data_IF_304592810351
#
_entry.id   IF_304592810351
#
_cell.length_a   1.000
_cell.length_b   1.000
_cell.length_c   1.000
_cell.angle_alpha   90.00
_cell.angle_beta   90.00
_cell.angle_gamma   90.00
#
_symmetry.space_group_name_H-M   'P 1'
#
loop_
_entity.id
_entity.type
_entity.pdbx_description
1 polymer ?
#
# COMPACT_ATOMS: atom_id res chain seq x y z
N UNK A 1 -4.54 -15.00 12.72
CA UNK A 1 -3.54 -14.15 11.87
C UNK A 1 -2.61 -13.23 11.82
N UNK A 2 -1.48 -13.54 12.13
CA UNK A 2 -0.60 -12.74 12.45
C UNK A 2 -0.04 -11.56 11.38
N UNK A 3 0.24 -10.60 11.48
CA UNK A 3 1.26 -9.18 10.70
C UNK A 3 2.21 -9.54 11.06
N UNK A 4 3.48 -9.35 10.29
CA UNK A 4 5.09 -9.41 10.44
C UNK A 4 5.84 -8.91 9.34
N UNK A 5 6.19 -8.40 9.52
CA UNK A 5 7.20 -7.47 8.28
C UNK A 5 7.61 -8.86 7.11
N UNK A 6 7.51 -8.09 5.84
CA UNK A 6 7.67 -10.00 4.97
C UNK A 6 9.54 -9.89 4.70
N UNK A 7 9.52 -10.87 4.97
CA UNK A 7 10.85 -11.62 4.52
C UNK A 7 11.33 -11.57 2.60
N UNK A 8 11.82 -11.32 1.74
CA UNK A 8 12.02 -11.18 0.69
C UNK A 8 12.19 -12.61 0.28
N UNK A 9 12.79 -13.46 0.27
CA UNK A 9 13.38 -14.88 0.07
C UNK A 9 11.87 -15.64 0.27
N UNK A 10 11.41 -15.61 1.54
CA UNK A 10 10.51 -16.11 1.79
C UNK A 10 9.14 -15.70 1.49
N UNK A 11 9.01 -14.58 1.18
CA UNK A 11 7.86 -14.21 1.01
C UNK A 11 7.24 -13.74 -0.38
N UNK A 12 8.93 -13.67 -1.18
CA UNK A 12 8.19 -12.86 -2.37
C UNK A 12 7.29 -14.02 -3.53
N UNK A 13 7.57 -15.43 -3.20
CA UNK A 13 6.61 -16.36 -4.10
C UNK A 13 5.12 -16.13 -3.53
N UNK A 14 4.52 -15.74 -2.37
CA UNK A 14 3.84 -15.84 -2.09
C UNK A 14 2.98 -14.63 -2.31
N UNK A 15 3.73 -13.39 -2.11
CA UNK A 15 3.44 -12.03 -2.89
C UNK A 15 2.90 -11.62 -4.20
N UNK A 16 3.63 -12.48 -5.30
CA UNK A 16 3.40 -12.79 -6.22
C UNK A 16 2.35 -13.09 -6.65
N UNK A 17 2.32 -14.32 -6.29
CA UNK A 17 0.49 -15.16 -6.51
C UNK A 17 -0.26 -14.51 -5.76
N UNK A 18 -0.42 -13.46 -4.90
CA UNK A 18 -1.53 -12.75 -4.45
C UNK A 18 -1.74 -11.43 -5.44
N UNK A 19 -0.94 -11.41 -5.93
CA UNK A 19 -0.76 -9.29 -6.79
C UNK A 19 -0.88 -10.28 -8.14
N UNK A 20 -0.87 -11.08 -8.76
CA UNK A 20 -0.94 -11.64 -10.17
C UNK A 20 -2.31 -11.17 -10.69
N UNK A 21 -3.77 -11.96 -9.81
CA UNK A 21 -4.81 -11.51 -10.23
C UNK A 21 -5.04 -9.95 -10.27
N UNK A 22 -4.81 -9.15 -9.36
CA UNK A 22 -4.94 -8.16 -10.04
C UNK A 22 -4.12 -7.03 -10.71
N UNK A 23 -3.55 -7.95 -11.19
CA UNK A 23 -2.59 -7.68 -12.82
C UNK A 23 -3.41 -8.08 -14.12
N UNK A 24 -3.56 -9.89 -13.76
CA UNK A 24 -4.23 -10.07 -15.09
C UNK A 24 -5.65 -10.24 -15.41
N UNK A 25 -5.95 -10.39 -14.67
CA UNK A 25 -7.68 -10.24 -14.69
C UNK A 25 -8.67 -9.04 -13.89
N UNK A 26 -7.80 -7.89 -13.25
CA UNK A 26 -8.30 -6.85 -12.53
C UNK A 26 -8.21 -5.78 -13.11
N UNK A 27 -8.61 -4.44 -12.84
CA UNK A 27 -7.89 -3.53 -13.13
C UNK A 27 -7.26 -2.53 -12.27
N UNK A 28 -7.50 -3.03 -10.85
CA UNK A 28 -6.57 -2.45 -9.68
C UNK A 28 -5.10 -2.31 -9.75
N UNK A 29 -4.47 -2.52 -10.82
CA UNK A 29 -2.96 -2.68 -11.20
C UNK A 29 -2.99 -2.17 -12.70
N UNK A 30 -2.08 -0.95 -12.75
CA UNK A 30 -1.81 -0.67 -14.43
C UNK A 30 -0.55 -1.35 -14.77
N UNK A 31 0.03 -2.58 -14.08
CA UNK A 31 1.14 -3.71 -14.70
C UNK A 31 0.54 -4.14 -15.47
N UNK A 32 1.40 -4.34 -17.08
CA UNK A 32 0.37 -5.58 -18.15
C UNK A 32 1.26 -6.78 -17.75
N UNK A 33 2.18 -7.10 -17.20
CA UNK A 33 2.62 -8.36 -17.10
C UNK A 33 3.03 -8.11 -15.00
N UNK A 34 2.52 -9.87 -14.54
CA UNK A 34 2.59 -10.12 -12.93
C UNK A 34 3.88 -10.02 -13.06
N UNK A 35 4.78 -9.60 -12.01
CA UNK A 35 5.86 -10.01 -12.07
C UNK A 35 6.04 -11.08 -11.39
N UNK A 36 7.24 -12.02 -11.36
CA UNK A 36 8.11 -12.91 -10.87
C UNK A 36 7.97 -13.15 -9.30
N UNK A 37 8.20 -14.41 -8.89
CA UNK A 37 8.66 -14.22 -7.42
C UNK A 37 9.97 -13.86 -6.76
N UNK A 38 10.50 -13.56 -8.38
CA UNK A 38 11.84 -13.10 -7.62
C UNK A 38 12.04 -11.42 -7.69
N UNK A 39 10.97 -10.75 -8.86
CA UNK A 39 11.25 -9.59 -8.69
C UNK A 39 10.14 -9.23 -7.53
N UNK A 40 9.29 -9.65 -7.46
CA UNK A 40 8.67 -9.16 -5.62
C UNK A 40 9.65 -9.32 -4.79
N UNK A 41 10.45 -10.02 -4.51
CA UNK A 41 11.98 -10.44 -3.37
C UNK A 41 12.64 -9.17 -3.78
N UNK A 42 12.72 -8.94 -4.85
CA UNK A 42 13.74 -7.51 -4.84
C UNK A 42 12.90 -6.31 -4.68
N UNK A 43 11.51 -6.31 -4.51
CA UNK A 43 10.59 -4.91 -4.44
C UNK A 43 10.64 -5.34 -3.04
N UNK A 44 10.26 -6.12 -2.33
CA UNK A 44 10.26 -6.63 -0.84
C UNK A 44 11.72 -5.71 -0.50
N UNK A 45 12.54 -6.42 -0.68
CA UNK A 45 14.47 -5.89 -0.29
C UNK A 45 13.98 -4.29 -0.68
N UNK A 46 14.23 -4.07 -1.55
CA UNK A 46 14.29 -2.22 -2.11
C UNK A 46 13.63 -1.68 -1.33
N UNK A 47 11.92 -2.06 -0.69
CA UNK A 47 10.93 -0.83 -0.31
C UNK A 47 11.65 -1.40 1.21
N UNK A 48 12.03 -2.21 1.65
CA UNK A 48 11.89 -2.35 3.35
C UNK A 48 13.34 -1.67 3.90
N UNK A 49 14.16 -1.39 2.52
CA UNK A 49 15.35 -0.71 3.16
C UNK A 49 14.86 0.88 3.34
N UNK A 50 13.70 1.15 3.22
CA UNK A 50 12.93 2.46 4.11
C UNK A 50 11.66 2.50 4.70
N UNK A 51 11.05 2.06 3.94
CA UNK A 51 9.67 1.77 4.24
C UNK A 51 9.18 0.51 4.61
N UNK A 52 8.03 0.20 5.65
CA UNK A 52 7.52 -1.36 5.89
C UNK A 52 6.89 -1.55 4.85
N UNK A 53 7.32 -3.04 4.69
CA UNK A 53 6.35 -4.02 3.89
C UNK A 53 5.69 -4.86 4.62
N UNK A 54 4.61 -5.71 5.01
CA UNK A 54 3.89 -6.53 6.09
C UNK A 54 3.01 -7.28 5.04
N UNK A 55 3.01 -8.55 5.52
CA UNK A 55 2.42 -9.26 5.38
C UNK A 55 1.75 -10.10 6.57
N UNK A 56 0.54 -10.67 6.12
CA UNK A 56 -0.67 -10.61 6.93
C UNK A 56 -0.57 -12.77 6.61
N UNK A 57 -0.22 -13.71 7.77
CA UNK A 57 0.13 -14.94 7.86
C UNK A 57 -1.42 -15.20 8.36
N UNK A 58 -1.83 -16.19 7.84
CA UNK A 58 -3.27 -17.08 8.51
C UNK A 58 -2.90 -18.38 8.30
N UNK A 59 -3.02 -19.33 9.28
CA UNK A 59 -2.30 -20.96 9.50
C UNK A 59 -0.94 -20.89 8.71
N UNK A 60 0.20 -20.34 9.38
CA UNK A 60 1.74 -20.35 8.45
C UNK A 60 1.14 -19.97 6.64
N UNK A 61 -0.10 -19.63 5.92
CA UNK A 61 0.18 -19.39 5.01
C UNK A 61 0.22 -17.18 4.91
N UNK A 62 1.10 -16.77 3.88
CA UNK A 62 0.70 -15.45 3.17
C UNK A 62 -0.57 -15.14 2.65
N UNK A 63 -1.65 -14.35 3.21
CA UNK A 63 -3.32 -14.33 2.57
C UNK A 63 -2.95 -12.74 2.47
N UNK A 64 -2.09 -12.16 2.83
CA UNK A 64 -2.06 -10.59 2.01
C UNK A 64 -1.23 -10.05 2.29
N UNK A 65 -1.40 -9.04 1.80
CA UNK A 65 0.47 -7.58 2.32
C UNK A 65 0.20 -6.37 1.72
N UNK A 66 0.81 -5.40 2.87
CA UNK A 66 0.84 -4.13 2.46
C UNK A 66 2.11 -3.39 2.77
N UNK A 67 2.17 -1.96 2.00
CA UNK A 67 3.53 -1.61 1.97
C UNK A 67 3.46 -0.05 1.53
N UNK A 68 4.24 0.90 1.84
CA UNK A 68 4.57 2.03 1.52
C UNK A 68 5.44 2.51 0.65
N UNK A 69 5.44 3.50 0.27
CA UNK A 69 6.89 3.99 -0.94
C UNK A 69 6.91 5.50 -1.35
N UNK A 70 7.25 5.96 -1.28
CA UNK A 70 8.12 7.41 -1.41
C UNK A 70 7.35 7.89 -2.23
N UNK A 71 6.35 9.15 -1.98
CA UNK A 71 5.35 9.22 -2.59
C UNK A 71 5.60 10.16 -3.81
N UNK A 72 6.38 10.91 -3.52
CA UNK A 72 7.45 12.20 -4.73
C UNK A 72 8.99 12.37 -4.34
N UNK A 73 9.47 12.15 -5.37
CA UNK A 73 10.83 12.38 -5.47
C UNK A 73 11.77 13.66 -4.74
N UNK A 74 11.01 15.00 -4.59
CA UNK A 74 11.69 16.12 -4.07
C UNK A 74 11.52 16.15 -2.65
N UNK A 75 12.49 16.34 -1.98
CA UNK A 75 12.43 16.00 -0.75
C UNK A 75 11.47 16.92 0.28
N UNK A 76 10.54 17.75 -0.49
CA UNK A 76 9.52 18.28 0.60
C UNK A 76 8.90 17.79 0.63
N UNK A 77 8.67 16.40 0.00
CA UNK A 77 7.65 15.57 0.41
C UNK A 77 8.04 14.25 1.14
N UNK A 78 9.09 14.47 1.68
CA UNK A 78 9.76 13.24 2.43
C UNK A 78 8.43 12.69 3.63
N UNK A 79 7.76 13.68 4.50
CA UNK A 79 6.66 12.90 4.88
C UNK A 79 5.26 12.62 4.40
N UNK A 80 5.37 12.03 3.08
CA UNK A 80 4.51 11.52 2.86
C UNK A 80 4.83 10.17 2.04
N UNK A 81 3.99 9.67 2.13
CA UNK A 81 4.23 8.10 1.30
C UNK A 81 2.78 7.67 0.51
N UNK A 82 3.18 6.79 -0.44
CA UNK A 82 2.24 6.25 -1.61
C UNK A 82 1.81 4.95 -0.56
N UNK A 83 0.81 4.11 -0.27
CA UNK A 83 0.29 3.09 0.39
C UNK A 83 -0.50 2.23 -0.16
N UNK A 84 0.01 0.80 -0.56
CA UNK A 84 -1.26 -0.13 -1.14
C UNK A 84 -1.49 -1.26 -0.48
N UNK A 85 -2.14 -2.21 -0.56
CA UNK A 85 -2.57 -3.39 -0.08
C UNK A 85 -3.29 -4.25 -0.98
N UNK A 86 -2.93 -5.70 -0.72
CA UNK A 86 -3.43 -6.69 -1.09
C UNK A 86 -3.87 -7.65 -0.71
N UNK A 87 -5.10 -8.83 -1.05
CA UNK A 87 -5.72 -9.34 -0.35
C UNK A 87 -5.96 -10.38 -0.89
N UNK A 88 -5.48 -11.93 -0.57
CA UNK A 88 -6.01 -12.74 -1.22
C UNK A 88 -7.61 -13.44 -1.61
N UNK A 89 -7.86 -13.72 -2.97
CA UNK A 89 -8.98 -13.28 -2.90
C UNK A 89 -9.93 -14.58 -1.80
N UNK A 90 -9.65 -15.52 -1.58
CA UNK A 90 -10.56 -16.48 -0.39
C UNK A 90 -10.55 -15.32 1.11
N UNK A 91 -9.84 -14.85 1.21
CA UNK A 91 -9.36 -13.94 2.52
C UNK A 91 -10.05 -12.10 2.64
N UNK A 92 -10.65 -11.99 1.22
CA UNK A 92 -11.45 -10.92 1.14
C UNK A 92 -12.61 -10.44 2.02
N UNK A 93 -12.96 -9.45 2.40
CA UNK A 93 -13.88 -9.16 3.36
C UNK A 93 -14.01 -9.75 5.16
N UNK A 94 -13.10 -10.33 5.33
CA UNK A 94 -12.35 -10.94 6.61
C UNK A 94 -11.65 -9.94 7.74
N UNK A 95 -11.53 -8.53 7.36
CA UNK A 95 -10.77 -8.00 7.99
C UNK A 95 -9.06 -7.19 7.50
N UNK A 96 -8.89 -8.48 7.08
CA UNK A 96 -7.41 -8.82 6.54
C UNK A 96 -6.80 -7.33 5.91
N UNK A 97 -7.38 -6.47 5.17
CA UNK A 97 -6.66 -5.10 4.17
C UNK A 97 -6.89 -4.06 5.57
N UNK A 98 -8.02 -4.43 6.14
CA UNK A 98 -7.36 -2.83 7.33
C UNK A 98 -6.65 -3.62 8.83
N UNK A 99 -6.35 -4.46 8.96
CA UNK A 99 -5.27 -5.56 9.86
C UNK A 99 -4.07 -5.06 9.39
N UNK A 100 -3.67 -5.03 8.16
CA UNK A 100 -2.70 -4.78 7.57
C UNK A 100 -1.98 -3.37 7.34
N UNK A 101 -3.24 -2.40 6.83
CA UNK A 101 -3.39 -1.03 7.24
C UNK A 101 -3.05 -0.42 8.32
N UNK A 102 -3.74 -0.93 9.37
CA UNK A 102 -3.75 -0.53 10.52
C UNK A 102 -2.12 -0.41 11.23
N UNK A 103 -1.67 -1.61 11.05
CA UNK A 103 -0.29 -2.21 11.54
C UNK A 103 0.40 -1.28 10.67
N UNK A 104 0.36 -1.29 9.61
CA UNK A 104 1.44 -0.45 8.40
C UNK A 104 1.66 1.39 8.93
N UNK A 105 0.35 1.87 9.71
CA UNK A 105 0.10 3.25 9.71
C UNK A 105 0.79 3.18 11.14
N UNK A 106 0.48 2.77 11.84
CA UNK A 106 1.74 2.15 13.26
C UNK A 106 3.05 2.62 12.74
N UNK A 107 3.48 1.63 12.23
CA UNK A 107 4.87 1.96 11.74
C UNK A 107 5.35 2.95 11.33
N UNK A 108 4.55 3.37 10.04
CA UNK A 108 4.64 5.35 9.49
C UNK A 108 4.90 5.99 10.34
N UNK A 109 3.66 6.41 11.39
CA UNK A 109 3.82 7.10 12.45
C UNK A 109 4.82 7.46 13.72
N UNK A 110 5.88 6.00 13.98
CA UNK A 110 6.68 5.97 14.51
C UNK A 110 7.84 6.42 13.66
N UNK A 111 8.29 6.20 12.16
CA UNK A 111 9.09 7.08 11.48
C UNK A 111 8.94 8.40 11.45
N UNK A 112 7.89 9.08 11.98
CA UNK A 112 7.55 10.46 11.70
C UNK A 112 7.01 10.85 10.34
N UNK A 113 6.39 9.63 9.32
CA UNK A 113 5.57 10.53 8.30
C UNK A 113 4.19 10.90 8.60
N UNK A 114 3.47 11.85 7.90
CA UNK A 114 2.48 12.80 8.56
C UNK A 114 1.24 11.99 7.46
N UNK A 115 1.72 11.69 6.42
CA UNK A 115 0.29 12.04 4.92
C UNK A 115 0.75 10.51 4.56
N UNK A 116 -0.15 9.59 4.60
CA UNK A 116 -0.47 8.39 3.56
C UNK A 116 -1.21 8.92 2.28
N UNK A 117 -0.87 8.50 1.21
CA UNK A 117 -1.81 8.29 -0.15
C UNK A 117 -2.08 7.37 -0.50
N UNK A 118 -3.44 7.51 -0.98
CA UNK A 118 -3.73 6.12 -1.83
C UNK A 118 -4.37 6.90 -3.30
N UNK A 119 -3.82 5.98 -4.44
CA UNK A 119 -4.38 5.78 -5.70
C UNK A 119 -5.24 4.47 -5.71
N UNK A 120 -6.64 4.84 -6.42
CA UNK A 120 -7.42 3.70 -6.34
C UNK A 120 -8.09 3.95 -7.69
N UNK A 121 -8.00 2.66 -8.86
CA UNK A 121 -8.83 2.67 -10.08
C UNK A 121 -9.93 2.18 -9.94
N UNK A 122 -10.67 3.18 -11.23
CA UNK A 122 -12.09 3.03 -10.88
C UNK A 122 -12.58 2.53 -11.99
N UNK A 123 -13.98 2.04 -11.91
CA UNK A 123 -14.80 1.45 -10.36
C UNK A 123 -13.88 0.32 -9.69
N UNK A 124 -13.33 0.16 -8.50
CA UNK A 124 -13.22 -0.39 -7.19
C UNK A 124 -13.84 -0.13 -6.06
N UNK A 125 -15.46 -0.21 -5.58
CA UNK A 125 -16.02 -0.20 -4.83
C UNK A 125 -15.69 -0.50 -3.13
N UNK A 126 -15.08 -1.69 -3.66
CA UNK A 126 -14.08 -2.76 -1.87
C UNK A 126 -13.27 -1.82 -1.64
N UNK A 127 -12.38 -1.55 -2.64
CA UNK A 127 -11.11 -0.50 -1.99
C UNK A 127 -11.72 1.31 -1.58
N UNK A 128 -12.19 1.52 -2.03
CA UNK A 128 -12.80 2.92 -1.83
C UNK A 128 -13.32 2.90 -0.53
N UNK A 129 -14.67 1.86 -0.18
CA UNK A 129 -14.98 1.68 0.98
C UNK A 129 -13.75 1.46 2.17
N UNK A 130 -13.26 0.49 1.75
CA UNK A 130 -11.66 0.02 3.11
C UNK A 130 -10.73 1.65 2.92
N UNK A 131 -10.83 2.42 2.12
CA UNK A 131 -10.59 3.61 2.58
C UNK A 131 -11.06 4.37 3.39
N UNK A 132 -12.15 4.70 3.16
CA UNK A 132 -13.09 5.73 3.70
C UNK A 132 -13.16 5.03 4.77
N UNK A 133 -13.45 3.93 4.92
CA UNK A 133 -13.83 2.51 6.69
C UNK A 133 -12.12 3.36 7.53
N UNK A 134 -11.32 3.69 7.15
CA UNK A 134 -9.82 3.68 7.78
C UNK A 134 -9.39 5.72 7.38
N UNK A 135 -10.70 6.24 7.60
CA UNK A 135 -10.50 7.60 7.50
C UNK A 135 -9.73 8.47 6.59
N UNK A 136 -9.28 7.91 5.27
CA UNK A 136 -8.84 8.63 4.19
C UNK A 136 -9.95 9.83 3.56
N UNK A 137 -9.47 10.58 3.32
CA UNK A 137 -10.39 11.72 2.76
C UNK A 137 -10.27 11.70 0.83
N UNK A 138 -10.81 11.85 -0.03
CA UNK A 138 -10.73 11.81 -1.13
C UNK A 138 -10.14 13.18 -1.35
N UNK A 139 -9.48 13.16 -2.37
CA UNK A 139 -8.67 14.22 -2.82
C UNK A 139 -8.97 14.86 -3.96
N UNK A 140 -9.40 13.79 -5.14
CA UNK A 140 -9.65 13.76 -6.41
C UNK A 140 -9.55 13.01 -7.58
N UNK A 141 -10.01 12.94 -8.46
CA UNK A 141 -9.76 12.00 -9.56
C UNK A 141 -9.10 12.39 -11.10
N UNK A 142 -8.10 11.34 -11.29
CA UNK A 142 -7.68 11.98 -12.45
C UNK A 142 -8.79 11.26 -13.41
N UNK A 143 -8.85 11.96 -14.42
CA UNK A 143 -9.92 10.79 -15.52
C UNK A 143 -8.87 10.78 -16.83
N UNK A 144 -9.15 9.13 -16.68
CA UNK A 144 -8.55 8.61 -18.11
C UNK A 144 -7.48 8.19 -18.41
N UNK A 145 -6.57 8.36 -17.09
CA UNK A 145 -4.92 8.62 -16.79
C UNK A 145 -4.41 7.33 -17.31
N UNK A 146 -5.04 5.95 -17.23
CA UNK A 146 -4.57 4.74 -17.41
C UNK A 146 -5.60 4.10 -18.26
N UNK A 147 -4.47 3.16 -19.58
CA UNK A 147 -5.36 1.93 -20.01
C UNK A 147 -5.32 0.68 -19.53
N UNK A 148 -6.31 0.10 -19.47
CA UNK A 148 -6.46 -1.03 -18.85
C UNK A 148 -7.65 -1.88 -18.99
N UNK A 149 -7.60 -3.30 -19.35
CA UNK A 149 -8.74 -4.44 -20.01
C UNK A 149 -9.43 -3.48 -20.91
N UNK A 150 -8.82 -3.28 -21.97
CA UNK A 150 -9.77 -2.79 -23.11
C UNK A 150 -10.30 -1.42 -22.68
N UNK A 151 -10.32 -0.58 -21.78
CA UNK A 151 -10.78 0.91 -21.31
C UNK A 151 -9.86 1.47 -20.73
N UNK A 152 -10.07 3.40 -21.08
CA UNK A 152 -9.55 3.88 -20.31
C UNK A 152 -10.08 4.10 -18.80
N UNK A 153 -8.98 3.92 -17.64
CA UNK A 153 -9.53 4.35 -16.28
C UNK A 153 -9.55 5.55 -15.50
N UNK A 154 -10.57 6.14 -14.79
CA UNK A 154 -10.11 7.29 -13.82
C UNK A 154 -9.49 6.24 -12.23
N UNK A 155 -8.37 7.32 -11.75
CA UNK A 155 -7.62 6.95 -10.72
C UNK A 155 -7.96 8.03 -9.83
N UNK A 156 -8.66 7.40 -8.56
CA UNK A 156 -9.25 8.49 -7.45
C UNK A 156 -8.17 8.22 -6.29
N UNK A 157 -8.18 9.69 -5.97
CA UNK A 157 -6.95 9.52 -4.97
C UNK A 157 -7.57 10.18 -3.64
N UNK A 158 -6.59 9.27 -2.72
CA UNK A 158 -7.19 9.66 -0.55
C UNK A 158 -5.90 9.80 -0.27
N UNK A 159 -6.13 10.46 0.82
CA UNK A 159 -5.45 11.14 1.64
C UNK A 159 -5.91 10.89 3.03
N UNK A 160 -4.84 10.14 4.11
CA UNK A 160 -5.17 10.10 5.45
C UNK A 160 -3.86 10.86 6.27
N UNK A 161 -4.49 11.58 7.05
CA UNK A 161 -3.76 12.03 7.98
C UNK A 161 -2.93 11.22 9.19
N UNK A 162 -1.94 10.89 9.23
CA UNK A 162 -1.14 9.75 10.05
C UNK A 162 -0.89 10.61 11.22
N UNK A 163 -0.61 11.43 11.57
CA UNK A 163 -0.42 12.50 13.11
C UNK A 163 -0.52 13.89 12.82
N UNK A 164 -1.42 14.42 13.87
CA UNK A 164 -1.55 15.71 13.79
C UNK A 164 -0.18 16.63 13.63
N UNK A 165 0.19 17.88 12.69
CA UNK A 165 1.29 18.41 12.72
C UNK A 165 2.05 18.74 11.14
N UNK A 166 1.02 18.59 10.38
CA UNK A 166 0.87 19.39 8.90
C UNK A 166 0.52 20.67 8.62
N UNK A 167 0.87 21.84 9.79
CA UNK A 167 -0.21 22.71 9.64
C UNK A 167 0.75 24.10 10.22
N UNK A 168 1.52 23.99 11.63
CA UNK A 168 1.36 25.05 12.24
C UNK A 168 2.69 26.02 12.36
N UNK A 169 3.71 24.94 12.66
CA UNK A 169 4.74 25.80 13.13
C UNK A 169 6.38 25.40 13.03
N UNK A 170 6.57 25.14 11.71
CA UNK A 170 7.59 24.85 10.76
C UNK A 170 7.75 23.68 10.30
N UNK A 171 8.85 22.93 9.82
CA UNK A 171 8.50 21.38 9.38
C UNK A 171 9.16 20.96 10.30
N UNK A 172 8.35 19.57 10.45
CA UNK A 172 8.76 18.02 11.01
C UNK A 172 9.81 18.12 11.41
N UNK A 173 10.25 17.24 12.26
CA UNK A 173 11.19 16.52 12.56
C UNK A 173 12.15 15.64 11.39
N UNK A 174 12.99 15.52 10.83
CA UNK A 174 13.09 13.89 9.83
C UNK A 174 12.49 12.59 9.85
N UNK A 175 12.05 12.37 9.12
CA UNK A 175 11.81 10.58 9.18
C UNK A 175 12.90 9.87 9.65
N UNK A 176 12.55 9.22 10.70
CA UNK A 176 13.45 7.59 10.89
C UNK A 176 13.34 6.67 10.04
N UNK A 177 14.39 6.09 10.05
CA UNK A 177 14.63 4.42 9.43
C UNK A 177 13.43 3.75 9.83
N UNK A 178 13.71 2.10 9.17
CA UNK A 178 12.22 1.45 9.35
C UNK A 178 12.01 1.12 10.42
N UNK A 179 10.92 1.08 11.55
CA UNK A 179 10.64 0.81 12.91
C UNK A 179 10.24 -1.08 12.20
N UNK A 180 10.45 -1.59 13.76
CA UNK A 180 10.34 -2.90 13.64
C UNK A 180 8.64 -3.29 14.62
N UNK A 181 7.78 -4.39 14.23
CA UNK A 181 6.36 -4.55 14.92
C UNK A 181 7.28 -4.72 16.28
#
# INVERSE_FOLDING_TARGET
MLVRHADPERDGGACAAIYEPYVTHGIASFEELAPSAAQLATRIAETSARYPWLVLEDDGRVVGYAYATQHRARAAYRWAVDVAVYVDAANQRRGAGRQLYEALFELLRRQGLLIACAGVTLPNDASVGLHRALGFEHVGTYRAIGWKAGAWRDVSWWQLQLAPGGGSDGPPQDTRGPQRL
#
